data_IF_141487680144
#
_entry.id   IF_141487680144
#
_cell.length_a   1.000
_cell.length_b   1.000
_cell.length_c   1.000
_cell.angle_alpha   90.00
_cell.angle_beta   90.00
_cell.angle_gamma   90.00
#
_symmetry.space_group_name_H-M   'P 1'
#
loop_
_entity.id
_entity.type
_entity.pdbx_description
1 polymer ?
#
# COMPACT_ATOMS: atom_id res chain seq x y z
N UNK A 1 23.75 -8.36 0.25
CA UNK A 1 22.92 -8.72 0.36
C UNK A 1 21.76 -8.14 -0.31
N UNK A 2 20.90 -9.05 -1.23
CA UNK A 2 19.51 -7.65 -1.64
C UNK A 2 18.39 -7.57 -0.75
N UNK A 3 17.97 -6.42 -0.59
CA UNK A 3 17.08 -6.55 0.60
C UNK A 3 15.48 -7.07 0.06
N UNK A 4 15.05 -7.72 1.26
CA UNK A 4 13.73 -8.04 0.56
C UNK A 4 12.35 -7.58 0.64
N UNK A 5 11.54 -6.82 -0.01
CA UNK A 5 10.73 -5.99 0.44
C UNK A 5 9.11 -7.00 0.58
N UNK A 6 8.74 -7.31 0.91
CA UNK A 6 7.20 -7.96 1.24
C UNK A 6 6.17 -6.11 1.02
N UNK A 7 5.30 -6.48 0.48
CA UNK A 7 4.20 -5.51 0.41
C UNK A 7 2.75 -5.90 0.85
N UNK A 8 2.17 -5.19 1.89
CA UNK A 8 0.72 -5.15 1.99
C UNK A 8 -0.11 -4.25 1.41
N UNK A 9 -1.05 -4.68 0.67
CA UNK A 9 -2.11 -4.04 -0.10
C UNK A 9 -3.01 -3.66 0.46
N UNK A 10 -3.41 -2.27 1.55
CA UNK A 10 -4.51 -2.16 2.06
C UNK A 10 -5.54 -2.06 1.52
N UNK A 11 -7.00 -2.74 0.95
CA UNK A 11 -7.87 -3.01 0.78
C UNK A 11 -9.05 -3.26 2.43
N UNK A 12 -9.07 -2.64 3.55
CA UNK A 12 -10.48 -3.04 4.56
C UNK A 12 -10.66 -1.79 4.15
N UNK A 13 -10.41 -0.97 3.71
CA UNK A 13 -11.30 0.89 3.99
C UNK A 13 -12.80 0.02 3.81
N UNK A 14 -13.55 1.47 4.61
CA UNK A 14 -15.35 0.87 4.66
C UNK A 14 -15.66 1.99 3.32
N UNK A 15 -15.40 2.61 1.84
CA UNK A 15 -15.74 3.73 1.40
C UNK A 15 -16.96 4.00 1.77
N UNK A 16 -17.35 4.86 2.83
CA UNK A 16 -18.44 5.64 3.15
C UNK A 16 -19.20 6.65 2.70
N UNK A 17 -17.97 7.28 2.19
CA UNK A 17 -18.21 8.25 1.30
C UNK A 17 -18.99 8.06 0.00
N UNK A 18 -18.58 6.91 -0.83
CA UNK A 18 -18.76 6.31 -2.40
C UNK A 18 -19.96 5.78 -2.21
N UNK A 19 -20.72 5.35 -1.29
CA UNK A 19 -21.98 4.57 -1.10
C UNK A 19 -21.78 3.01 -1.79
N UNK A 20 -20.89 2.47 -2.37
CA UNK A 20 -20.02 1.45 -2.48
C UNK A 20 -19.31 1.03 -1.90
N UNK A 21 -18.34 0.12 -2.75
CA UNK A 21 -16.69 -0.21 -2.69
C UNK A 21 -16.37 0.46 -3.37
N UNK A 22 -15.95 1.46 -3.56
CA UNK A 22 -14.91 2.03 -4.63
C UNK A 22 -13.79 1.25 -5.36
N UNK A 23 -13.07 0.23 -4.72
CA UNK A 23 -12.25 -0.67 -5.31
C UNK A 23 -12.89 -1.60 -6.15
N UNK A 24 -14.18 -1.10 -6.05
CA UNK A 24 -15.12 -2.24 -7.82
C UNK A 24 -15.61 -1.28 -8.57
N UNK A 25 -15.57 -0.16 -8.27
CA UNK A 25 -15.80 1.18 -9.13
C UNK A 25 -14.70 0.91 -10.72
N UNK A 26 -15.60 1.29 -12.12
CA UNK A 26 -14.28 0.91 -12.94
C UNK A 26 -14.15 2.55 -13.13
N UNK A 27 -12.29 2.47 -13.76
CA UNK A 27 -11.88 3.44 -13.59
C UNK A 27 -10.72 3.33 -15.05
N UNK A 28 -11.03 3.80 -16.21
CA UNK A 28 -10.38 3.40 -17.52
C UNK A 28 -10.64 1.77 -18.11
N UNK A 29 -11.90 1.44 -17.64
CA UNK A 29 -12.54 0.22 -18.05
C UNK A 29 -11.93 -1.08 -17.14
N UNK A 30 -11.68 -0.84 -16.18
CA UNK A 30 -11.21 -1.85 -15.24
C UNK A 30 -11.69 -1.53 -13.52
N UNK A 31 -11.88 -2.06 -12.67
CA UNK A 31 -11.91 -1.73 -11.33
C UNK A 31 -10.50 -1.55 -10.89
N UNK A 32 -11.19 0.05 -10.50
CA UNK A 32 -9.46 0.53 -9.16
C UNK A 32 -8.74 -0.51 -9.03
N UNK A 33 -9.25 -1.57 -7.90
CA UNK A 33 -8.45 -2.52 -7.69
C UNK A 33 -7.60 -3.55 -8.53
N UNK A 34 -7.78 -3.33 -9.49
CA UNK A 34 -7.34 -4.22 -10.92
C UNK A 34 -5.69 -3.49 -11.13
N UNK A 35 -6.14 -2.14 -11.40
CA UNK A 35 -4.97 -0.99 -11.01
C UNK A 35 -3.73 -1.31 -10.47
N UNK A 36 -3.62 -1.43 -9.16
CA UNK A 36 -3.17 -1.79 -8.06
C UNK A 36 -2.29 -3.18 -7.92
N UNK A 37 -3.10 -3.99 -8.20
CA UNK A 37 -2.93 -5.19 -8.03
C UNK A 37 -1.76 -5.83 -9.41
N UNK A 38 -2.03 -4.92 -10.74
CA UNK A 38 -1.21 -4.83 -11.43
C UNK A 38 0.50 -4.42 -11.58
N UNK A 39 -0.01 -3.20 -10.94
CA UNK A 39 1.05 -1.96 -10.46
C UNK A 39 1.96 -3.13 -9.33
N UNK A 40 1.46 -3.67 -8.48
CA UNK A 40 2.17 -4.67 -7.21
C UNK A 40 2.70 -5.83 -8.11
N UNK A 41 1.99 -6.49 -8.89
CA UNK A 41 2.33 -7.66 -9.39
C UNK A 41 3.78 -7.69 -10.46
N UNK A 42 3.85 -6.35 -11.45
CA UNK A 42 5.19 -6.28 -11.96
C UNK A 42 6.26 -5.56 -11.29
N UNK A 43 6.10 -4.99 -9.43
CA UNK A 43 6.99 -3.95 -9.34
C UNK A 43 7.88 -5.20 -8.40
N UNK A 44 9.67 -5.03 -8.25
CA UNK A 44 10.24 -5.84 -8.06
C UNK A 44 10.61 -6.08 -6.05
N UNK A 45 9.07 -6.60 -5.98
CA UNK A 45 8.39 -6.89 -4.64
C UNK A 45 8.95 -8.52 -4.37
N UNK A 46 9.50 -8.64 -3.20
CA UNK A 46 9.75 -10.27 -3.03
C UNK A 46 8.56 -11.34 -2.47
N UNK A 47 7.28 -10.87 -1.82
CA UNK A 47 6.32 -10.88 -1.34
C UNK A 47 4.89 -9.96 -1.15
N UNK A 48 3.91 -10.18 -1.59
CA UNK A 48 2.76 -9.39 -1.66
C UNK A 48 1.11 -10.05 -0.99
N UNK A 49 0.68 -9.46 -0.52
CA UNK A 49 -0.61 -9.77 0.83
C UNK A 49 -1.53 -8.53 0.04
N UNK A 50 -2.74 -9.35 -0.08
CA UNK A 50 -4.16 -8.26 0.45
C UNK A 50 -4.80 -8.45 1.49
N UNK A 51 -4.57 -7.34 1.92
CA UNK A 51 -5.40 -7.05 3.22
C UNK A 51 -7.05 -6.56 2.98
N UNK A 52 -7.79 -7.21 3.06
CA UNK A 52 -9.32 -6.98 2.60
C UNK A 52 -9.95 -7.62 3.80
N UNK A 53 -11.75 -6.61 3.98
CA UNK A 53 -12.84 -7.19 5.02
C UNK A 53 -13.73 -7.31 3.86
N UNK A 54 -13.68 -7.87 2.58
CA UNK A 54 -14.60 -7.54 1.66
C UNK A 54 -14.34 -8.92 0.29
N UNK A 55 -14.90 -9.52 0.77
CA UNK A 55 -14.93 -11.13 -0.19
C UNK A 55 -14.89 -10.66 -1.50
N UNK A 56 -15.67 -9.71 -2.24
CA UNK A 56 -15.40 -9.09 -3.65
C UNK A 56 -14.04 -9.03 -3.83
N UNK A 57 -13.19 -8.65 -3.00
CA UNK A 57 -12.16 -8.32 -3.73
C UNK A 57 -11.01 -9.46 -3.62
N UNK A 58 -11.48 -10.53 -2.80
CA UNK A 58 -11.17 -12.07 -3.34
C UNK A 58 -10.64 -11.67 -4.52
N UNK A 59 -12.02 -12.02 -5.05
CA UNK A 59 -12.92 -12.89 -6.36
C UNK A 59 -11.69 -11.51 -7.14
N UNK A 60 -11.53 -10.78 -7.39
CA UNK A 60 -10.54 -9.69 -8.05
C UNK A 60 -8.93 -10.21 -7.80
N UNK A 61 -8.30 -10.85 -6.96
CA UNK A 61 -7.02 -11.20 -6.95
C UNK A 61 -7.28 -12.23 -7.34
N UNK A 62 -7.58 -13.69 -7.50
CA UNK A 62 -7.39 -14.79 -7.70
C UNK A 62 -6.95 -14.68 -9.01
N UNK A 63 -6.94 -13.92 -10.12
CA UNK A 63 -6.79 -14.19 -11.30
C UNK A 63 -4.79 -13.46 -11.42
N UNK A 64 -4.07 -12.88 -10.05
CA UNK A 64 -3.49 -12.32 -10.11
C UNK A 64 -1.88 -13.27 -9.32
N UNK A 65 -2.57 -14.41 -8.27
CA UNK A 65 -1.79 -14.89 -7.47
C UNK A 65 -1.31 -14.15 -6.60
N UNK A 66 -2.10 -13.09 -5.91
CA UNK A 66 -1.57 -12.56 -4.89
C UNK A 66 -2.35 -13.12 -3.32
N UNK A 67 -1.78 -13.59 -2.53
CA UNK A 67 -2.56 -14.15 -1.62
C UNK A 67 -3.39 -13.01 -0.55
N UNK A 68 -4.66 -13.34 -0.22
CA UNK A 68 -5.46 -12.06 1.15
C UNK A 68 -5.54 -12.83 1.95
N UNK A 69 -5.64 -11.93 2.81
CA UNK A 69 -5.99 -12.45 4.24
C UNK A 69 -7.65 -11.38 4.13
N UNK A 70 -8.71 -12.23 4.35
CA UNK A 70 -9.83 -11.57 4.34
C UNK A 70 -9.89 -11.79 6.18
N UNK A 71 -10.62 -10.93 7.03
CA UNK A 71 -11.23 -10.48 8.30
C UNK A 71 -12.16 -9.75 8.32
N UNK A 72 -12.67 -9.36 9.55
CA UNK A 72 -14.08 -8.99 9.98
C UNK A 72 -13.25 -8.05 11.24
N UNK A 73 -12.22 -7.87 11.29
CA UNK A 73 -11.95 -6.66 12.57
C UNK A 73 -12.07 -5.26 12.19
N UNK A 74 -12.46 -4.38 13.29
CA UNK A 74 -12.43 -3.06 12.79
C UNK A 74 -11.94 -2.12 12.40
N UNK A 75 -10.35 -2.49 13.37
CA UNK A 75 -9.40 -1.68 13.44
C UNK A 75 -8.48 -1.39 12.00
N UNK A 76 -8.25 -0.44 11.75
CA UNK A 76 -6.74 -0.07 10.44
C UNK A 76 -5.55 -0.88 11.24
N UNK A 77 -5.33 -0.86 12.25
CA UNK A 77 -4.61 -1.18 12.85
C UNK A 77 -3.64 -2.88 12.85
N UNK A 78 -5.42 -3.49 12.89
CA UNK A 78 -5.75 -4.90 12.94
C UNK A 78 -5.48 -5.56 10.97
N UNK A 79 -5.76 -4.19 10.16
CA UNK A 79 -4.99 -4.40 9.02
C UNK A 79 -3.61 -5.25 8.63
N UNK A 80 -3.04 -3.91 9.26
CA UNK A 80 -1.93 -3.54 9.51
C UNK A 80 -0.99 -4.59 9.97
N UNK A 81 -1.25 -5.62 11.06
CA UNK A 81 -0.57 -6.70 12.13
C UNK A 81 -1.12 -7.72 11.19
N UNK A 82 -2.18 -8.08 10.46
CA UNK A 82 -2.31 -8.93 9.93
C UNK A 82 -1.65 -9.29 8.71
N UNK A 83 -1.41 -7.92 7.69
CA UNK A 83 -0.38 -7.83 6.48
C UNK A 83 1.10 -8.18 6.65
N UNK A 84 1.54 -7.74 8.41
CA UNK A 84 2.78 -8.07 8.68
C UNK A 84 3.25 -9.47 8.79
N UNK A 85 2.09 -9.88 9.35
CA UNK A 85 1.98 -11.08 10.17
C UNK A 85 1.90 -12.24 8.62
N UNK A 86 1.13 -12.44 8.02
CA UNK A 86 1.12 -12.69 6.68
C UNK A 86 2.32 -12.92 5.91
N UNK A 87 2.91 -11.42 5.56
CA UNK A 87 4.12 -11.53 4.99
C UNK A 87 5.71 -12.23 5.64
N UNK A 88 5.78 -11.81 7.04
CA UNK A 88 6.67 -13.06 7.81
C UNK A 88 6.53 -13.96 7.25
N UNK A 89 5.25 -15.11 7.72
CA UNK A 89 5.39 -16.60 7.28
C UNK A 89 5.60 -16.46 5.88
N UNK A 90 5.49 -15.51 4.64
CA UNK A 90 5.73 -15.71 3.74
C UNK A 90 7.23 -15.58 3.15
N UNK A 91 7.80 -15.04 3.57
CA UNK A 91 9.50 -14.68 3.52
C UNK A 91 9.85 -14.03 5.05
N UNK A 92 10.29 -15.17 5.96
CA UNK A 92 10.68 -14.75 7.07
C UNK A 92 12.11 -13.96 7.34
N UNK A 93 12.59 -14.36 6.14
CA UNK A 93 14.24 -13.08 5.61
C UNK A 93 13.70 -11.77 5.19
N UNK A 94 12.47 -11.34 5.34
CA UNK A 94 12.40 -9.87 4.97
C UNK A 94 12.68 -8.93 5.85
N UNK A 95 12.88 -7.96 4.84
CA UNK A 95 13.94 -6.87 5.43
C UNK A 95 13.04 -5.41 5.26
N UNK A 96 12.50 -5.28 4.78
CA UNK A 96 11.37 -4.02 4.37
C UNK A 96 9.91 -4.41 4.29
N UNK A 97 8.89 -3.78 5.06
CA UNK A 97 7.38 -3.91 4.81
C UNK A 97 6.97 -2.76 4.28
N UNK A 98 6.31 -3.01 2.88
CA UNK A 98 5.77 -1.80 2.16
C UNK A 98 4.41 -1.80 2.61
N UNK A 99 3.68 -0.49 2.25
CA UNK A 99 2.25 -0.19 2.79
C UNK A 99 1.84 0.18 1.67
N UNK A 100 0.93 -0.42 0.68
CA UNK A 100 0.22 0.46 -0.48
C UNK A 100 -1.13 1.08 -0.52
N UNK A 101 -1.72 2.02 -0.57
CA UNK A 101 -2.90 2.04 -0.64
C UNK A 101 -3.87 1.56 -2.05
N UNK A 102 -5.10 0.63 -1.77
CA UNK A 102 -5.80 -0.05 -3.00
C UNK A 102 -6.25 0.90 -4.02
N UNK A 103 -6.71 1.94 -3.22
CA UNK A 103 -6.87 3.66 -4.22
C UNK A 103 -6.39 4.34 -4.69
N UNK A 104 -5.23 3.95 -4.70
CA UNK A 104 -4.15 4.61 -5.82
C UNK A 104 -4.18 4.54 -7.50
N UNK A 105 -5.10 4.51 -7.90
CA UNK A 105 -5.21 4.14 -9.19
C UNK A 105 -4.16 4.28 -10.71
N UNK A 106 -3.62 4.99 -10.12
CA UNK A 106 -2.06 5.65 -10.76
C UNK A 106 -1.17 5.64 -10.78
N UNK A 107 -0.70 4.86 -9.79
CA UNK A 107 0.20 4.55 -9.07
C UNK A 107 1.37 3.57 -10.07
N UNK A 108 2.19 4.31 -10.85
CA UNK A 108 3.02 3.71 -11.62
C UNK A 108 3.94 2.43 -11.06
N UNK A 109 4.30 1.90 -12.01
CA UNK A 109 5.93 0.55 -11.27
C UNK A 109 6.70 0.97 -11.43
N UNK A 110 7.12 2.12 -11.89
CA UNK A 110 8.27 2.89 -11.98
C UNK A 110 8.39 3.66 -10.80
N UNK A 111 7.34 4.32 -10.23
CA UNK A 111 7.74 4.53 -8.77
C UNK A 111 7.92 3.66 -7.72
N UNK A 112 6.99 2.81 -7.77
CA UNK A 112 7.43 1.84 -7.14
C UNK A 112 8.53 0.79 -6.74
N UNK A 113 8.95 0.74 -8.18
CA UNK A 113 10.75 0.34 -8.21
C UNK A 113 11.66 1.52 -8.02
N UNK A 114 11.32 2.64 -8.07
CA UNK A 114 12.56 3.65 -7.33
C UNK A 114 12.24 3.65 -5.98
N UNK A 115 11.09 3.61 -5.62
CA UNK A 115 10.94 3.38 -3.67
C UNK A 115 11.55 2.40 -3.31
N UNK A 116 11.46 0.96 -4.04
CA UNK A 116 12.24 0.10 -3.64
C UNK A 116 13.63 -0.13 -3.84
N UNK A 117 14.44 0.75 -4.67
CA UNK A 117 15.51 1.02 -4.71
C UNK A 117 16.32 2.18 -4.45
N UNK A 118 15.60 2.62 -3.69
CA UNK A 118 16.15 3.66 -2.33
C UNK A 118 15.99 3.27 -1.33
N UNK A 119 14.96 2.12 -0.62
CA UNK A 119 15.59 1.37 0.09
C UNK A 119 16.38 0.20 0.33
N UNK A 120 16.84 0.10 -0.91
CA UNK A 120 17.88 -1.11 -1.25
C UNK A 120 19.24 -0.20 -0.79
N UNK A 121 19.24 1.46 -1.29
CA UNK A 121 20.50 2.11 -0.45
C UNK A 121 20.87 2.32 0.69
N UNK A 122 19.85 2.62 1.58
CA UNK A 122 19.32 2.66 2.83
C UNK A 122 18.46 1.92 3.76
N UNK A 123 18.68 0.67 4.05
CA UNK A 123 17.51 0.11 4.41
C UNK A 123 17.25 0.20 5.86
N UNK A 124 18.12 0.98 6.46
CA UNK A 124 17.51 1.91 8.14
C UNK A 124 16.68 2.77 7.82
N UNK A 125 16.23 3.47 6.51
CA UNK A 125 15.28 4.73 6.40
C UNK A 125 13.86 4.18 6.37
N UNK A 126 12.86 5.07 7.24
CA UNK A 126 11.21 5.01 6.29
C UNK A 126 11.52 6.00 5.23
N UNK A 127 11.04 4.87 4.25
CA UNK A 127 11.24 5.33 2.44
C UNK A 127 9.45 6.14 2.10
N UNK A 128 9.13 6.77 1.66
CA UNK A 128 7.84 7.26 1.32
C UNK A 128 7.76 7.69 -0.03
N UNK A 129 7.02 7.48 -0.72
CA UNK A 129 6.19 8.55 -2.11
C UNK A 129 6.09 9.94 -1.52
N UNK A 130 6.16 10.98 -2.49
CA UNK A 130 6.47 12.46 -2.51
C UNK A 130 5.51 13.02 -3.71
N UNK A 131 5.23 14.14 -4.34
CA UNK A 131 5.24 14.50 -5.26
C UNK A 131 5.47 16.09 -4.60
N UNK A 132 6.41 17.12 -5.17
CA UNK A 132 6.66 18.49 -5.42
C UNK A 132 6.67 19.00 -3.46
N UNK A 133 6.62 17.90 -2.24
CA UNK A 133 6.92 17.97 -1.23
C UNK A 133 5.87 17.71 -0.37
N UNK A 134 4.39 17.24 -1.04
CA UNK A 134 3.19 16.51 -0.20
C UNK A 134 4.05 15.10 -0.22
N UNK A 135 3.41 14.13 0.35
CA UNK A 135 4.01 13.18 0.92
C UNK A 135 2.79 12.14 1.26
N UNK A 136 2.98 11.21 0.63
CA UNK A 136 1.74 10.27 0.04
C UNK A 136 2.19 8.77 0.42
N UNK A 137 1.81 7.38 -0.23
CA UNK A 137 2.02 6.08 0.10
C UNK A 137 2.08 5.73 -1.84
N UNK A 138 3.17 4.62 -1.91
CA UNK A 138 3.61 3.58 -0.36
C UNK A 138 4.26 4.13 0.53
N UNK A 139 4.42 3.79 1.46
CA UNK A 139 5.61 3.90 2.27
C UNK A 139 6.46 2.38 2.50
N UNK A 140 7.69 2.17 2.93
CA UNK A 140 8.49 1.36 3.01
C UNK A 140 8.56 1.60 4.65
N UNK A 141 8.92 0.62 5.28
CA UNK A 141 9.14 0.54 7.02
C UNK A 141 10.31 -0.37 6.76
N UNK A 142 11.28 -0.13 7.49
CA UNK A 142 12.51 -1.13 7.82
C UNK A 142 12.31 -1.67 8.93
N UNK A 143 13.11 -3.41 9.02
CA UNK A 143 12.88 -4.49 9.51
C UNK A 143 12.99 -4.02 11.28
N UNK A 144 13.56 -3.07 11.83
CA UNK A 144 13.19 -2.82 13.09
C UNK A 144 12.12 -2.62 13.67
N UNK A 145 11.37 -1.84 12.83
CA UNK A 145 10.00 -0.95 13.05
C UNK A 145 8.80 -2.23 13.17
N UNK A 146 9.15 -3.43 12.75
CA UNK A 146 7.90 -4.66 12.46
C UNK A 146 7.44 -4.58 13.93
N UNK A 147 7.63 -4.92 14.75
CA UNK A 147 7.22 -4.91 16.22
C UNK A 147 6.25 -3.86 16.63
N UNK A 148 6.96 -2.78 15.94
CA UNK A 148 5.82 -1.58 16.37
C UNK A 148 5.10 -1.71 15.07
N UNK A 149 4.59 -1.87 14.10
CA UNK A 149 3.90 -2.57 13.44
C UNK A 149 2.98 -3.36 13.77
N UNK A 150 3.28 -4.50 14.45
CA UNK A 150 2.52 -5.35 15.22
C UNK A 150 1.50 -5.05 16.20
N UNK A 151 2.39 -3.71 16.88
CA UNK A 151 1.98 -4.07 18.03
C UNK A 151 1.09 -2.13 17.80
N UNK A 152 0.22 -1.44 16.91
CA UNK A 152 -0.08 -0.32 16.57
C UNK A 152 -0.82 -0.31 17.96
N UNK A 153 -1.51 1.37 18.47
CA UNK A 153 -2.30 1.47 19.01
C UNK A 153 -3.74 1.23 18.37
N UNK A 154 -4.72 1.30 19.18
CA UNK A 154 -6.51 1.57 18.25
C UNK A 154 -6.18 2.33 17.04
N UNK A 155 -6.71 1.97 15.42
CA UNK A 155 -7.12 2.75 15.10
C UNK A 155 -6.08 3.83 14.13
N UNK A 156 -4.84 3.18 14.80
CA UNK A 156 -3.76 3.71 14.22
C UNK A 156 -2.72 2.90 12.76
N UNK A 157 -2.55 3.60 11.72
CA UNK A 157 -1.68 3.01 10.60
C UNK A 157 -0.26 3.34 10.97
N UNK A 158 0.64 3.17 9.85
CA UNK A 158 2.02 3.30 10.26
C UNK A 158 2.50 4.41 10.23
N UNK A 159 1.50 5.70 10.58
CA UNK A 159 2.12 7.25 10.34
C UNK A 159 2.52 6.97 11.77
N UNK A 160 2.14 6.56 13.14
CA UNK A 160 2.04 6.54 14.58
C UNK A 160 3.96 5.94 14.45
N UNK A 161 4.27 4.94 13.54
CA UNK A 161 5.49 4.90 13.70
C UNK A 161 6.50 5.86 12.78
N UNK A 162 6.02 6.34 11.85
CA UNK A 162 6.42 7.82 11.10
C UNK A 162 6.93 8.77 12.24
N UNK A 163 5.85 9.00 12.84
CA UNK A 163 5.99 10.22 14.10
C UNK A 163 6.59 9.94 15.15
N UNK A 164 6.96 8.41 15.48
CA UNK A 164 8.19 7.74 16.45
C UNK A 164 9.40 8.58 15.56
N UNK A 165 9.99 8.20 14.41
CA UNK A 165 11.11 7.95 13.85
C UNK A 165 11.86 9.30 12.68
N UNK A 166 10.87 10.61 12.61
CA UNK A 166 10.84 11.38 12.07
C UNK A 166 12.37 11.92 11.50
N UNK A 167 12.90 11.74 11.91
CA UNK A 167 14.14 11.77 11.63
C UNK A 167 15.64 10.72 10.38
N UNK A 168 14.24 9.71 10.78
CA UNK A 168 14.39 8.60 9.76
C UNK A 168 13.62 8.67 8.67
N UNK A 169 12.74 9.35 8.42
CA UNK A 169 12.06 9.59 7.25
C UNK A 169 12.81 10.57 6.03
N UNK A 170 12.79 9.86 4.87
CA UNK A 170 13.30 10.22 3.02
C UNK A 170 12.03 9.56 2.30
N UNK A 171 12.10 10.81 1.36
CA UNK A 171 11.59 10.23 0.08
C UNK A 171 11.42 10.18 -1.15
N UNK A 172 10.72 9.71 -2.21
CA UNK A 172 10.88 9.33 -3.08
C UNK A 172 10.38 10.01 -3.80
N UNK A 173 10.41 10.77 -5.27
CA UNK A 173 9.37 11.99 -5.74
C UNK A 173 8.74 10.96 -6.65
N UNK A 174 7.30 11.05 -6.82
CA UNK A 174 6.70 10.12 -7.62
C UNK A 174 6.51 10.59 -9.13
N UNK A 175 6.33 9.79 -10.35
CA UNK A 175 6.21 10.09 -11.66
C UNK A 175 5.38 11.45 -12.21
N UNK A 176 4.24 11.66 -11.04
CA UNK A 176 2.84 12.99 -11.27
C UNK A 176 2.33 13.06 -10.24
N UNK A 177 1.60 13.43 -10.27
CA UNK A 177 0.64 14.34 -8.81
C UNK A 177 -0.49 13.18 -8.67
N UNK A 178 -0.82 12.62 -9.83
CA UNK A 178 -2.12 11.94 -10.03
C UNK A 178 -1.67 10.46 -9.80
N UNK A 179 -0.44 9.95 -9.34
CA UNK A 179 -0.21 8.65 -8.72
C UNK A 179 -0.55 8.66 -7.51
N UNK A 180 -0.32 9.81 -6.58
CA UNK A 180 -0.81 10.26 -5.01
C UNK A 180 -2.21 10.32 -4.37
N UNK A 181 -2.93 10.27 -5.71
CA UNK A 181 -4.31 11.01 -5.56
C UNK A 181 -5.33 9.29 -5.02
N UNK A 182 -5.57 9.74 -3.75
CA UNK A 182 -6.38 8.46 -3.16
C UNK A 182 -7.91 9.17 -3.71
N UNK A 183 -8.34 7.54 -4.69
CA UNK A 183 -9.90 7.90 -4.90
C UNK A 183 -11.03 7.88 -3.59
N UNK A 184 -11.17 8.95 -3.38
CA UNK A 184 -12.01 8.53 -1.75
C UNK A 184 -13.63 9.21 -2.53
N UNK A 185 -13.85 9.88 -3.10
CA UNK A 185 -15.13 9.58 -3.59
C UNK A 185 -15.23 10.21 -5.57
N UNK A 186 -16.75 9.92 -5.61
CA UNK A 186 -16.55 10.01 -7.13
C UNK A 186 -16.42 11.44 -7.35
N UNK A 187 -16.60 12.29 -7.01
CA UNK A 187 -15.98 13.35 -7.79
C UNK A 187 -14.51 13.63 -8.13
N UNK A 188 -13.60 13.13 -6.94
CA UNK A 188 -12.35 12.37 -7.45
C UNK A 188 -11.88 11.66 -7.95
N UNK A 189 -12.62 11.05 -8.61
CA UNK A 189 -12.34 9.62 -9.31
C UNK A 189 -12.67 10.65 -10.85
N UNK A 190 -14.09 11.60 -11.24
CA UNK A 190 -14.20 11.84 -12.33
C UNK A 190 -12.76 13.31 -12.74
N UNK A 191 -12.39 13.84 -11.60
CA UNK A 191 -11.47 14.81 -11.36
C UNK A 191 -10.05 14.54 -11.69
N UNK A 192 -9.80 12.82 -11.46
CA UNK A 192 -8.69 12.10 -11.60
C UNK A 192 -8.63 11.82 -13.48
N UNK A 193 -10.00 11.04 -13.35
CA UNK A 193 -9.77 11.16 -15.31
C UNK A 193 -9.93 11.83 -15.82
N UNK A 194 -10.10 13.18 -15.77
CA UNK A 194 -10.07 14.44 -16.84
C UNK A 194 -8.45 15.25 -16.43
N UNK A 195 -7.78 14.56 -15.83
CA UNK A 195 -6.52 15.11 -15.71
C UNK A 195 -5.40 13.93 -16.65
N UNK A 196 -6.16 12.81 -17.25
CA UNK A 196 -5.37 11.47 -17.61
C UNK A 196 -5.42 11.90 -18.90
#
# INVERSE_FOLDING_TARGET
MNEKIGCVIMASGMARRFGSNKLLHNFLGEPVMNRILRTMSAAPLAAKVVVTRHPEIRDLCDATNIPVVLHDMPLQSDTVALGVTALLEMCPEMTGCMFAASDQPCLSVDSVTALCEAFQREPEQIWRMSWQGTVGNPVVFPKFTFNELLHLPPDKGGGAVIKKHPELVRTVEAGSEQELVDVDTPEIMEELLRSL
#
